data_IF_464577649340
#
_entry.id   IF_464577649340
#
_cell.length_a   1.000
_cell.length_b   1.000
_cell.length_c   1.000
_cell.angle_alpha   90.00
_cell.angle_beta   90.00
_cell.angle_gamma   90.00
#
_symmetry.space_group_name_H-M   'P 1'
#
loop_
_entity.id
_entity.type
_entity.pdbx_description
1 polymer ?
#
# COMPACT_ATOMS: atom_id res chain seq x y z
N UNK A 1 28.24 27.59 4.96
CA UNK A 1 27.74 27.46 3.45
C UNK A 1 26.39 26.41 4.30
N UNK A 2 26.82 25.05 4.68
CA UNK A 2 25.49 24.47 5.40
C UNK A 2 24.15 25.37 6.11
N UNK A 3 24.66 26.77 6.56
CA UNK A 3 23.77 27.40 7.73
C UNK A 3 22.81 27.92 6.86
N UNK A 4 23.26 28.74 5.32
CA UNK A 4 22.22 29.09 4.59
C UNK A 4 21.23 28.50 3.88
N UNK A 5 21.22 26.77 3.88
CA UNK A 5 20.42 26.08 2.97
C UNK A 5 19.26 25.60 3.76
N UNK A 6 19.60 25.65 4.92
CA UNK A 6 19.27 25.49 6.18
C UNK A 6 17.45 26.49 6.05
N UNK A 7 18.14 27.87 6.28
CA UNK A 7 17.63 29.23 6.30
C UNK A 7 16.78 29.46 4.94
N UNK A 8 17.31 29.31 4.06
CA UNK A 8 16.59 29.57 2.61
C UNK A 8 15.34 28.34 2.57
N UNK A 9 15.29 27.13 3.34
CA UNK A 9 14.67 25.78 2.97
C UNK A 9 13.35 26.68 4.35
N UNK A 10 13.55 27.15 5.53
CA UNK A 10 12.87 27.16 6.64
C UNK A 10 11.97 28.27 5.90
N UNK A 11 12.50 29.23 5.00
CA UNK A 11 12.54 30.30 4.42
C UNK A 11 10.94 30.01 3.34
N UNK A 12 11.41 29.31 2.67
CA UNK A 12 10.48 28.63 1.91
C UNK A 12 9.85 28.03 1.83
N UNK A 13 9.84 26.93 3.42
CA UNK A 13 8.28 26.18 3.53
C UNK A 13 7.58 27.58 4.10
N UNK A 14 7.75 28.62 4.94
CA UNK A 14 7.36 29.75 5.46
C UNK A 14 6.55 30.17 4.73
N UNK A 15 6.71 30.63 2.88
CA UNK A 15 6.53 31.01 1.81
C UNK A 15 5.28 30.09 1.37
N UNK A 16 5.68 28.77 1.58
CA UNK A 16 4.78 27.95 1.13
C UNK A 16 3.19 27.78 1.81
N UNK A 17 3.67 28.04 3.39
CA UNK A 17 2.51 28.21 4.51
C UNK A 17 1.64 29.04 4.51
N UNK A 18 2.22 30.35 4.12
CA UNK A 18 1.46 31.71 3.91
C UNK A 18 0.75 32.03 2.45
N UNK A 19 1.22 31.04 1.55
CA UNK A 19 0.60 31.04 0.52
C UNK A 19 -0.65 29.77 0.03
N UNK A 20 -1.15 29.07 1.10
CA UNK A 20 -1.77 28.03 1.92
C UNK A 20 -1.91 27.01 0.75
N UNK A 21 -0.62 27.00 0.25
CA UNK A 21 -0.14 25.44 -0.52
C UNK A 21 0.03 24.65 0.59
N UNK A 22 0.31 24.59 1.73
CA UNK A 22 0.83 23.48 2.47
C UNK A 22 0.06 23.71 4.05
N UNK A 23 -1.07 23.62 4.51
CA UNK A 23 -1.70 23.78 5.72
C UNK A 23 -0.84 23.61 6.78
N UNK A 24 -1.06 24.72 7.43
CA UNK A 24 -0.32 24.54 8.90
C UNK A 24 -0.15 23.01 9.55
N UNK A 25 1.20 22.95 9.65
CA UNK A 25 1.08 21.27 10.80
C UNK A 25 0.63 21.80 12.34
N UNK A 26 -0.32 21.63 12.04
CA UNK A 26 -1.36 21.38 13.21
C UNK A 26 -0.44 19.37 14.13
N UNK A 27 0.47 19.92 14.80
CA UNK A 27 1.11 18.69 14.62
C UNK A 27 1.58 18.60 16.51
N UNK A 28 0.07 18.55 16.42
CA UNK A 28 0.27 17.67 18.29
C UNK A 28 -0.49 16.53 18.11
N UNK A 29 0.10 15.73 17.55
CA UNK A 29 -0.15 14.38 17.93
C UNK A 29 1.20 13.29 17.96
N UNK A 30 1.92 13.07 18.86
CA UNK A 30 2.67 12.19 19.18
C UNK A 30 1.65 10.90 20.05
N UNK A 31 1.23 10.34 18.47
CA UNK A 31 0.57 9.14 18.69
C UNK A 31 1.93 7.91 18.61
N UNK A 32 2.03 7.87 19.90
CA UNK A 32 2.85 6.38 20.15
C UNK A 32 2.08 5.09 19.47
N UNK A 33 2.98 4.58 18.15
CA UNK A 33 1.74 3.35 17.54
C UNK A 33 1.78 2.44 18.86
N UNK A 34 0.70 2.14 19.05
CA UNK A 34 0.49 1.17 20.32
C UNK A 34 1.13 -0.36 19.42
N UNK A 35 2.41 -0.67 19.85
CA UNK A 35 2.64 -2.10 19.16
C UNK A 35 2.02 -3.05 20.10
N UNK A 36 0.76 -3.04 19.81
CA UNK A 36 0.09 -4.28 20.73
C UNK A 36 0.71 -5.48 20.19
N UNK A 37 1.94 -6.05 21.09
CA UNK A 37 1.75 -7.72 20.57
C UNK A 37 1.39 -8.60 20.95
N UNK A 38 0.44 -9.08 19.60
CA UNK A 38 -0.53 -9.83 19.44
C UNK A 38 0.53 -11.39 19.50
N UNK A 39 0.20 -12.25 20.62
CA UNK A 39 0.92 -13.43 20.54
C UNK A 39 -0.20 -13.88 19.69
N UNK A 40 -0.12 -14.58 18.74
CA UNK A 40 -0.21 -15.00 17.70
C UNK A 40 -0.26 -14.70 15.85
N UNK A 41 1.15 -14.41 15.16
CA UNK A 41 0.81 -15.05 13.90
C UNK A 41 0.23 -14.51 12.96
N UNK A 42 -0.51 -13.06 12.95
CA UNK A 42 -0.65 -12.87 11.43
C UNK A 42 0.09 -11.64 10.90
N UNK A 43 1.46 -12.62 9.92
CA UNK A 43 1.50 -11.97 9.37
C UNK A 43 0.86 -11.12 8.48
N UNK A 44 0.75 -10.03 8.36
CA UNK A 44 0.63 -9.08 7.14
C UNK A 44 1.70 -8.68 6.47
N UNK A 45 2.23 -9.52 5.84
CA UNK A 45 2.92 -9.17 4.88
C UNK A 45 2.61 -8.64 3.42
N UNK A 46 1.81 -8.12 2.99
CA UNK A 46 1.35 -7.31 2.07
C UNK A 46 1.47 -5.52 1.60
N UNK A 47 2.82 -4.99 1.83
CA UNK A 47 3.02 -3.74 1.62
C UNK A 47 4.38 -3.22 1.73
N UNK A 48 5.05 -3.93 2.65
CA UNK A 48 6.68 -3.65 2.80
C UNK A 48 7.26 -2.93 1.22
N UNK A 49 7.07 -4.25 0.21
CA UNK A 49 8.13 -3.89 -0.89
C UNK A 49 7.88 -2.79 -1.76
N UNK A 50 6.91 -1.89 -1.55
CA UNK A 50 6.77 -0.57 -2.64
C UNK A 50 7.18 -0.03 -1.76
N UNK A 51 7.47 0.51 -0.52
CA UNK A 51 8.33 1.38 0.13
C UNK A 51 10.05 1.39 0.09
N UNK A 52 10.46 0.22 0.26
CA UNK A 52 11.87 0.12 -0.17
C UNK A 52 11.95 0.23 -1.47
N UNK A 53 11.40 -0.10 -3.08
CA UNK A 53 11.28 -0.09 -3.89
C UNK A 53 11.26 1.71 -4.44
N UNK A 54 10.51 2.22 -3.76
CA UNK A 54 10.78 3.85 -4.22
C UNK A 54 11.60 4.48 -3.13
N UNK A 55 12.17 4.03 -2.24
CA UNK A 55 12.93 4.92 -1.66
C UNK A 55 14.60 4.49 -2.83
N UNK A 56 14.65 3.02 -2.94
CA UNK A 56 15.63 2.83 -3.92
C UNK A 56 15.57 3.49 -5.39
N UNK A 57 14.52 3.34 -5.71
CA UNK A 57 14.07 4.78 -6.78
C UNK A 57 14.80 6.16 -6.76
N UNK A 58 14.24 6.68 -5.54
CA UNK A 58 14.76 7.97 -5.27
C UNK A 58 16.51 8.23 -5.21
N UNK A 59 16.82 7.03 -4.55
CA UNK A 59 18.03 7.07 -4.66
C UNK A 59 19.18 6.92 -5.40
N UNK A 60 18.68 6.06 -6.71
CA UNK A 60 19.44 5.85 -7.68
C UNK A 60 19.30 7.30 -8.44
N UNK A 61 17.85 7.92 -8.76
CA UNK A 61 17.53 8.96 -9.15
C UNK A 61 18.72 10.39 -8.65
N UNK A 62 18.25 10.26 -7.22
CA UNK A 62 19.91 11.48 -7.32
C UNK A 62 21.33 11.01 -7.27
N UNK A 63 21.58 9.80 -7.24
CA UNK A 63 22.95 9.15 -7.83
C UNK A 63 23.45 9.76 -9.34
N UNK A 64 22.10 9.30 -9.95
CA UNK A 64 22.26 9.95 -11.41
C UNK A 64 22.51 11.17 -11.69
N UNK A 65 21.81 11.95 -11.16
CA UNK A 65 21.69 12.80 -11.77
C UNK A 65 23.00 13.91 -10.75
N UNK A 66 23.97 12.97 -9.47
CA UNK A 66 25.00 13.74 -9.67
C UNK A 66 26.36 13.15 -10.32
N UNK A 67 26.05 12.40 -11.03
CA UNK A 67 27.08 11.94 -12.17
C UNK A 67 27.32 12.54 -13.28
N UNK A 68 25.52 13.37 -13.68
CA UNK A 68 25.44 14.40 -15.43
C UNK A 68 25.64 15.48 -14.94
N UNK A 69 26.42 16.06 -13.52
CA UNK A 69 26.88 17.47 -13.59
C UNK A 69 28.14 17.84 -14.45
N UNK A 70 27.88 18.62 -15.39
CA UNK A 70 29.51 18.68 -16.06
C UNK A 70 30.13 19.65 -15.07
N UNK A 71 31.43 18.69 -15.10
CA UNK A 71 32.74 18.95 -14.27
C UNK A 71 33.27 20.96 -14.53
N UNK A 72 33.51 21.78 -13.71
CA UNK A 72 33.53 22.88 -13.99
C UNK A 72 34.91 23.67 -15.17
N UNK A 73 35.26 22.74 -15.74
CA UNK A 73 36.43 22.86 -16.86
C UNK A 73 36.22 22.69 -18.42
N UNK A 74 35.35 22.28 -18.89
CA UNK A 74 34.68 22.29 -19.74
C UNK A 74 33.65 24.01 -20.28
N UNK A 75 34.33 24.89 -20.56
CA UNK A 75 34.63 25.22 -21.90
C UNK A 75 34.86 26.72 -21.93
N UNK A 76 36.13 27.10 -21.38
CA UNK A 76 36.53 28.61 -21.62
C UNK A 76 37.00 28.45 -23.27
N UNK A 77 36.08 28.95 -23.96
CA UNK A 77 36.45 29.17 -25.37
C UNK A 77 37.01 30.13 -25.38
N UNK A 78 38.62 30.31 -25.54
CA UNK A 78 39.38 31.45 -26.09
C UNK A 78 38.84 32.13 -27.04
N UNK A 79 38.37 33.29 -26.99
CA UNK A 79 37.87 34.18 -27.89
C UNK A 79 38.64 34.63 -29.40
N UNK A 80 38.78 33.51 -29.91
CA UNK A 80 39.39 33.81 -31.23
C UNK A 80 38.48 34.90 -31.85
N UNK A 81 39.05 36.20 -32.55
CA UNK A 81 38.31 36.96 -33.15
C UNK A 81 37.48 36.36 -34.31
N UNK A 82 36.29 36.45 -34.92
CA UNK A 82 35.88 35.78 -35.60
C UNK A 82 36.21 36.55 -37.20
N UNK A 83 36.56 36.29 -38.47
CA UNK A 83 36.73 36.90 -39.30
C UNK A 83 34.48 37.21 -40.13
N UNK A 84 35.19 38.24 -40.74
CA UNK A 84 33.68 39.31 -41.06
C UNK A 84 33.03 38.44 -42.05
N UNK A 85 33.66 37.73 -42.92
CA UNK A 85 32.96 36.43 -43.62
C UNK A 85 32.03 35.70 -43.18
N UNK A 86 33.15 35.11 -42.12
CA UNK A 86 32.50 33.58 -41.58
C UNK A 86 31.21 34.03 -40.39
N UNK A 87 30.83 35.92 -40.22
CA UNK A 87 29.86 36.50 -39.36
C UNK A 87 28.48 36.36 -40.21
N UNK A 88 28.96 36.64 -41.70
CA UNK A 88 28.24 36.79 -42.54
C UNK A 88 27.77 35.82 -43.39
N UNK A 89 28.72 34.65 -43.41
CA UNK A 89 27.87 33.26 -43.61
C UNK A 89 26.74 32.85 -42.39
N UNK A 90 27.39 32.97 -40.98
CA UNK A 90 26.96 32.54 -39.76
C UNK A 90 25.47 33.31 -40.05
N UNK A 91 25.18 34.38 -40.76
CA UNK A 91 24.18 35.28 -39.97
C UNK A 91 22.80 35.32 -40.80
N UNK A 92 23.18 34.70 -42.43
CA UNK A 92 22.67 34.58 -43.33
C UNK A 92 21.82 32.80 -43.04
N UNK A 93 22.58 32.33 -42.72
CA UNK A 93 22.40 31.09 -41.58
C UNK A 93 21.06 30.97 -40.77
N UNK A 94 21.44 31.65 -39.73
CA UNK A 94 20.63 31.80 -39.06
C UNK A 94 19.28 33.07 -39.29
N UNK A 95 19.15 33.83 -39.69
CA UNK A 95 18.24 34.34 -40.52
C UNK A 95 17.67 33.98 -41.64
N UNK A 96 18.33 32.78 -42.11
CA UNK A 96 17.32 31.84 -42.86
C UNK A 96 17.28 32.54 -44.59
N UNK A 97 17.92 33.36 -44.82
CA UNK A 97 18.36 33.94 -46.22
C UNK A 97 19.21 33.04 -47.08
N UNK A 98 18.78 31.56 -47.69
CA UNK A 98 19.56 30.80 -48.01
C UNK A 98 19.91 31.14 -49.51
N UNK A 99 19.25 31.61 -50.36
CA UNK A 99 19.44 32.29 -51.42
C UNK A 99 20.19 33.33 -51.99
N UNK A 100 20.41 34.28 -50.86
CA UNK A 100 21.37 35.30 -50.42
C UNK A 100 22.50 34.75 -49.85
N UNK A 101 22.89 33.82 -48.99
CA UNK A 101 24.17 32.76 -48.69
C UNK A 101 24.40 32.06 -49.76
N UNK A 102 23.86 31.49 -51.10
CA UNK A 102 24.22 30.84 -52.46
C UNK A 102 25.25 31.74 -53.41
N UNK A 103 24.79 32.97 -53.23
CA UNK A 103 24.98 34.08 -53.85
C UNK A 103 26.73 34.71 -53.58
N UNK A 104 26.33 35.23 -52.16
CA UNK A 104 27.65 35.83 -51.07
C UNK A 104 28.32 34.46 -51.39
N UNK A 105 28.51 33.30 -50.97
CA UNK A 105 29.51 32.32 -50.69
C UNK A 105 30.03 32.04 -52.34
N UNK A 106 29.35 32.11 -53.72
CA UNK A 106 30.04 32.15 -55.08
C UNK A 106 30.58 33.26 -55.77
N UNK A 107 30.23 34.51 -55.17
CA UNK A 107 30.77 35.87 -55.47
C UNK A 107 31.99 35.77 -54.79
N UNK A 108 31.82 35.42 -53.35
CA UNK A 108 33.29 35.49 -52.34
C UNK A 108 34.15 34.38 -52.82
N UNK A 109 33.79 33.14 -52.98
CA UNK A 109 34.85 32.58 -53.62
C UNK A 109 35.78 32.71 -55.29
N UNK A 110 34.75 33.41 -56.03
CA UNK A 110 34.88 33.84 -57.18
C UNK A 110 36.19 34.74 -57.22
N UNK A 111 35.90 36.17 -56.02
CA UNK A 111 36.61 36.97 -55.58
C UNK A 111 37.75 36.73 -55.10
N UNK A 112 37.88 35.67 -54.37
CA UNK A 112 39.35 35.03 -53.72
C UNK A 112 40.45 34.49 -54.57
N UNK A 113 39.53 33.66 -55.65
CA UNK A 113 40.39 33.00 -56.28
C UNK A 113 40.97 33.53 -57.69
N UNK A 114 40.08 35.10 -58.29
CA UNK A 114 41.18 35.85 -58.87
C UNK A 114 41.71 36.92 -57.87
N UNK A 115 42.15 36.98 -56.43
CA UNK A 115 43.04 37.32 -55.84
C UNK A 115 42.77 38.89 -55.14
N UNK A 116 41.63 39.51 -55.92
CA UNK A 116 40.80 40.83 -55.40
C UNK A 116 40.56 40.92 -54.07
N UNK A 117 40.81 40.06 -53.31
CA UNK A 117 40.24 40.06 -51.81
C UNK A 117 41.17 39.67 -51.20
N UNK A 118 42.40 40.33 -50.04
CA UNK A 118 43.18 39.84 -49.61
C UNK A 118 42.20 39.30 -47.74
N UNK A 119 42.30 38.22 -48.19
CA UNK A 119 41.87 37.15 -47.03
C UNK A 119 41.93 37.40 -45.52
N UNK A 120 43.73 37.93 -45.74
CA UNK A 120 44.06 38.45 -44.25
C UNK A 120 43.73 39.58 -43.63
N UNK A 121 43.45 40.93 -45.00
CA UNK A 121 43.18 42.19 -44.44
C UNK A 121 41.35 42.40 -43.89
N UNK A 122 40.83 41.29 -44.22
CA UNK A 122 39.64 41.14 -44.25
C UNK A 122 39.52 41.39 -42.51
N UNK A 123 38.57 41.98 -42.60
CA UNK A 123 38.36 42.86 -40.74
C UNK A 123 38.18 42.03 -40.01
N UNK A 124 37.95 41.77 -38.54
CA UNK A 124 37.72 41.09 -37.46
C UNK A 124 35.74 41.60 -37.15
N UNK A 125 35.19 41.00 -36.66
CA UNK A 125 33.55 41.27 -36.16
C UNK A 125 33.91 41.74 -35.06
N UNK A 126 33.38 43.05 -34.64
CA UNK A 126 33.42 43.68 -33.23
C UNK A 126 32.73 42.92 -32.41
N UNK A 127 33.42 43.08 -31.19
CA UNK A 127 33.69 42.19 -29.89
C UNK A 127 32.16 41.81 -29.24
N UNK A 128 31.37 43.61 -29.05
CA UNK A 128 29.62 43.49 -29.07
C UNK A 128 29.33 42.39 -29.77
N UNK A 129 29.35 42.08 -30.84
CA UNK A 129 28.15 41.03 -31.72
C UNK A 129 28.21 39.91 -31.06
N UNK A 130 29.70 39.06 -30.77
CA UNK A 130 30.28 38.16 -30.30
C UNK A 130 29.41 37.85 -29.08
N UNK A 131 29.42 39.19 -28.19
CA UNK A 131 29.24 39.16 -26.68
C UNK A 131 27.80 38.88 -26.86
N UNK A 132 26.77 39.63 -27.75
CA UNK A 132 25.61 39.68 -27.62
C UNK A 132 25.00 38.42 -27.92
N UNK A 133 25.88 37.71 -29.11
CA UNK A 133 25.30 36.47 -29.62
C UNK A 133 25.42 35.17 -28.45
N UNK A 134 26.45 35.45 -27.57
CA UNK A 134 26.54 34.30 -26.36
C UNK A 134 25.50 34.64 -25.44
N UNK A 135 25.28 35.99 -24.71
CA UNK A 135 24.15 36.52 -24.11
C UNK A 135 22.75 36.19 -24.69
N UNK A 136 22.51 35.80 -25.96
CA UNK A 136 20.93 35.31 -26.56
C UNK A 136 21.18 34.16 -25.91
N UNK A 137 22.37 33.70 -26.48
CA UNK A 137 22.43 31.52 -26.12
C UNK A 137 22.22 31.51 -24.58
N UNK A 138 23.12 32.26 -23.63
CA UNK A 138 22.88 32.09 -22.26
C UNK A 138 21.90 32.52 -21.48
N UNK A 139 20.75 33.53 -22.34
CA UNK A 139 19.53 33.99 -21.84
C UNK A 139 18.47 32.56 -22.35
N UNK A 140 18.68 31.85 -23.72
CA UNK A 140 17.68 30.94 -24.11
C UNK A 140 17.76 29.42 -23.05
N UNK A 141 19.09 29.45 -22.82
CA UNK A 141 19.27 28.41 -21.67
C UNK A 141 18.86 28.84 -20.27
N UNK A 142 19.17 29.68 -20.04
CA UNK A 142 18.69 30.16 -18.86
C UNK A 142 16.97 30.19 -18.68
N UNK A 143 16.31 30.91 -19.66
CA UNK A 143 14.98 30.36 -19.97
C UNK A 143 14.35 28.40 -20.07
N UNK A 144 15.06 28.04 -20.95
CA UNK A 144 14.92 26.57 -20.11
C UNK A 144 15.29 26.07 -19.25
N UNK A 145 16.45 26.18 -18.91
CA UNK A 145 16.31 25.17 -17.44
C UNK A 145 15.36 26.15 -16.27
N UNK A 146 14.88 27.11 -16.64
CA UNK A 146 14.00 27.89 -15.46
C UNK A 146 12.39 27.28 -15.83
N UNK A 147 12.09 26.88 -16.84
CA UNK A 147 10.88 26.25 -17.76
C UNK A 147 10.82 24.58 -17.16
N UNK A 148 11.52 23.96 -17.00
CA UNK A 148 12.17 22.61 -16.54
C UNK A 148 12.16 22.68 -15.47
N UNK A 149 12.91 23.41 -14.61
CA UNK A 149 12.81 23.74 -12.56
C UNK A 149 11.28 23.59 -12.23
N UNK A 150 10.10 24.75 -13.08
CA UNK A 150 9.02 25.54 -12.84
C UNK A 150 8.09 23.96 -13.46
N UNK A 151 8.09 22.91 -14.23
CA UNK A 151 7.54 21.88 -14.27
C UNK A 151 7.98 20.94 -13.53
N UNK A 152 8.82 20.62 -13.36
CA UNK A 152 9.44 19.62 -12.13
C UNK A 152 9.03 20.04 -10.87
N UNK A 153 8.65 21.54 -10.23
CA UNK A 153 8.16 21.70 -9.35
C UNK A 153 6.92 21.43 -8.86
N UNK A 154 6.03 21.93 -10.18
CA UNK A 154 4.52 21.34 -10.36
C UNK A 154 4.35 19.88 -10.45
N UNK A 155 5.20 18.95 -10.98
CA UNK A 155 5.11 17.77 -10.52
C UNK A 155 5.47 17.23 -9.18
N UNK A 156 6.22 17.79 -8.53
CA UNK A 156 6.91 17.80 -6.70
C UNK A 156 5.12 18.15 -6.22
N UNK A 157 4.83 19.06 -7.02
CA UNK A 157 3.62 19.48 -5.89
C UNK A 157 2.24 18.91 -5.59
N UNK A 158 2.11 18.39 -7.24
CA UNK A 158 0.87 17.33 -7.40
C UNK A 158 1.13 15.84 -6.66
N UNK A 159 2.45 15.20 -6.93
CA UNK A 159 2.95 14.31 -6.13
C UNK A 159 2.69 14.33 -4.38
N UNK A 160 2.69 15.46 -3.94
CA UNK A 160 2.72 15.54 -2.82
C UNK A 160 1.36 15.75 -2.08
N UNK A 161 0.48 16.28 -2.62
CA UNK A 161 -1.04 16.47 -2.73
C UNK A 161 -1.46 15.20 -2.77
N UNK A 162 -0.96 14.18 -3.75
CA UNK A 162 -1.44 12.95 -3.89
C UNK A 162 -0.66 11.83 -2.68
N UNK A 163 0.21 12.17 -2.03
CA UNK A 163 0.79 11.65 -1.06
C UNK A 163 -0.07 12.10 0.75
N UNK A 164 -0.33 12.80 0.69
CA UNK A 164 -0.97 13.64 2.10
C UNK A 164 -2.35 12.98 1.72
N UNK A 165 -2.82 13.30 0.32
CA UNK A 165 -4.51 12.24 0.35
C UNK A 165 -4.42 11.29 1.03
N UNK A 166 -3.15 10.07 0.59
CA UNK A 166 -3.18 8.98 0.79
C UNK A 166 -2.89 8.65 2.13
N UNK A 167 -2.05 9.71 2.86
CA UNK A 167 -1.50 9.56 4.36
C UNK A 167 -2.97 9.81 5.30
N UNK A 168 -3.94 10.38 4.76
CA UNK A 168 -5.27 11.06 5.38
C UNK A 168 -5.85 10.13 5.56
N UNK A 169 -5.98 9.36 4.42
CA UNK A 169 -7.16 7.96 4.15
C UNK A 169 -6.37 6.90 5.24
N UNK A 170 -5.15 6.77 5.34
CA UNK A 170 -4.93 5.48 5.43
C UNK A 170 -5.25 6.26 7.50
N UNK A 171 -5.02 7.31 8.08
CA UNK A 171 -5.10 7.81 9.38
C UNK A 171 -6.42 7.65 9.81
N UNK A 172 -7.03 7.61 8.80
CA UNK A 172 -8.62 7.95 8.73
C UNK A 172 -9.28 6.39 8.96
N UNK A 173 -8.90 5.31 8.20
CA UNK A 173 -9.02 4.25 8.48
C UNK A 173 -8.39 3.69 9.56
N UNK A 174 -7.43 3.62 9.75
CA UNK A 174 -6.95 3.29 11.33
C UNK A 174 -7.62 3.35 12.12
N UNK A 175 -8.24 5.08 12.38
CA UNK A 175 -9.01 5.28 13.18
C UNK A 175 -10.31 4.32 13.73
N UNK A 176 -11.07 4.10 11.88
CA UNK A 176 -12.27 3.61 12.06
C UNK A 176 -11.83 2.31 12.60
N UNK A 177 -11.21 1.48 11.92
CA UNK A 177 -10.75 0.10 12.52
C UNK A 177 -10.52 0.00 13.69
N UNK A 178 -9.95 0.59 14.48
CA UNK A 178 -9.73 0.94 16.33
C UNK A 178 -11.32 1.30 17.08
N UNK A 179 -12.00 1.63 16.37
CA UNK A 179 -13.40 2.12 16.84
C UNK A 179 -14.10 0.59 17.01
N UNK A 180 -13.98 -0.01 15.76
CA UNK A 180 -14.59 -1.39 15.47
C UNK A 180 -14.34 -2.20 16.43
N UNK A 181 -12.84 -2.69 16.30
CA UNK A 181 -12.08 -3.28 16.92
C UNK A 181 -12.65 -3.32 18.74
N UNK A 182 -12.60 -2.25 18.92
CA UNK A 182 -13.35 -1.83 20.71
C UNK A 182 -14.69 -2.31 20.57
N UNK A 183 -14.96 -1.81 19.60
CA UNK A 183 -16.98 -2.20 20.01
C UNK A 183 -17.28 -4.01 20.15
N UNK A 184 -16.07 -4.52 19.31
CA UNK A 184 -16.03 -5.56 18.91
C UNK A 184 -15.63 -6.77 20.36
N UNK A 185 -14.57 -5.99 20.83
CA UNK A 185 -13.39 -6.87 22.24
C UNK A 185 -15.07 -6.28 23.21
N UNK A 186 -15.98 -5.48 23.56
CA UNK A 186 -16.75 -5.26 24.54
C UNK A 186 -17.37 -5.91 24.00
N UNK A 187 -18.62 -6.37 23.07
CA UNK A 187 -19.58 -7.46 22.83
C UNK A 187 -19.02 -8.43 23.28
N UNK A 188 -17.53 -8.97 22.78
CA UNK A 188 -17.12 -10.61 23.39
C UNK A 188 -16.80 -10.50 25.23
N UNK A 189 -16.75 -9.18 25.90
CA UNK A 189 -16.65 -9.51 27.04
C UNK A 189 -17.95 -9.62 27.58
N UNK A 190 -19.30 -8.70 27.00
CA UNK A 190 -20.40 -9.37 27.17
C UNK A 190 -20.61 -11.03 27.25
N UNK A 191 -20.73 -11.26 26.04
CA UNK A 191 -20.93 -12.77 25.76
C UNK A 191 -20.39 -13.88 26.73
N UNK A 192 -18.65 -13.51 26.89
CA UNK A 192 -18.14 -14.40 27.55
C UNK A 192 -19.09 -14.12 29.51
N UNK A 193 -18.99 -13.15 29.65
CA UNK A 193 -20.07 -12.84 30.96
C UNK A 193 -21.48 -13.95 31.22
N UNK A 194 -22.15 -13.47 29.83
CA UNK A 194 -23.33 -14.73 29.61
C UNK A 194 -22.76 -15.96 29.73
N UNK A 195 -21.87 -16.68 28.51
CA UNK A 195 -21.70 -17.84 28.98
C UNK A 195 -21.02 -18.46 30.25
N UNK A 196 -20.29 -17.42 31.22
CA UNK A 196 -19.93 -17.87 32.68
C UNK A 196 -21.02 -17.97 33.80
N UNK A 197 -22.21 -17.37 33.17
CA UNK A 197 -23.43 -17.30 33.92
C UNK A 197 -24.65 -18.53 33.43
N UNK A 198 -24.22 -18.92 32.41
CA UNK A 198 -24.91 -20.26 31.88
C UNK A 198 -24.37 -21.26 32.61
N UNK A 199 -22.82 -21.42 32.49
CA UNK A 199 -22.45 -22.58 32.97
C UNK A 199 -22.90 -23.09 34.39
N UNK A 200 -22.98 -22.69 35.33
CA UNK A 200 -23.38 -22.90 36.73
C UNK A 200 -24.67 -23.58 36.41
N UNK A 201 -25.89 -22.90 35.73
CA UNK A 201 -27.07 -23.38 35.32
C UNK A 201 -27.08 -25.13 34.24
N UNK A 202 -26.47 -25.15 33.78
CA UNK A 202 -26.09 -26.24 32.53
C UNK A 202 -25.59 -27.32 33.69
N UNK A 203 -25.05 -26.93 34.59
CA UNK A 203 -24.41 -28.20 35.92
C UNK A 203 -25.20 -28.44 36.60
N UNK A 204 -26.15 -27.22 36.81
CA UNK A 204 -27.23 -27.73 37.95
C UNK A 204 -28.34 -29.01 37.10
N UNK A 205 -28.59 -28.18 36.31
CA UNK A 205 -29.52 -29.49 35.16
C UNK A 205 -29.10 -30.69 35.15
N UNK A 206 -27.60 -30.97 34.72
CA UNK A 206 -27.30 -32.41 34.47
C UNK A 206 -26.75 -33.03 36.04
N UNK A 207 -26.68 -32.27 36.82
CA UNK A 207 -26.95 -32.92 38.10
C UNK A 207 -27.91 -33.14 38.78
N UNK A 208 -28.94 -32.90 38.61
CA UNK A 208 -30.67 -33.02 38.64
C UNK A 208 -31.27 -34.06 37.50
N UNK A 209 -30.31 -33.89 36.42
CA UNK A 209 -30.59 -35.61 35.15
C UNK A 209 -30.26 -36.63 36.26
N UNK A 210 -28.78 -36.27 36.73
CA UNK A 210 -28.07 -37.71 36.92
C UNK A 210 -28.58 -38.59 38.12
N UNK A 211 -29.54 -37.35 39.14
CA UNK A 211 -29.93 -38.22 40.51
C UNK A 211 -31.48 -38.54 40.10
N UNK A 212 -31.96 -38.15 38.94
CA UNK A 212 -33.13 -38.61 38.64
C UNK A 212 -32.87 -40.06 37.43
N UNK A 213 -31.58 -40.05 36.95
CA UNK A 213 -31.45 -41.34 36.68
C UNK A 213 -30.97 -42.47 38.01
N UNK A 214 -30.20 -41.86 38.24
CA UNK A 214 -29.88 -42.90 39.40
C UNK A 214 -31.34 -43.69 40.70
N UNK A 215 -32.39 -42.94 40.68
CA UNK A 215 -33.49 -43.00 41.26
C UNK A 215 -34.02 -43.64 40.47
N UNK A 216 -34.24 -44.00 39.34
CA UNK A 216 -35.10 -44.75 38.22
C UNK A 216 -34.83 -46.10 38.39
N UNK A 217 -33.37 -45.93 38.06
CA UNK A 217 -32.73 -47.43 38.46
C UNK A 217 -32.61 -48.11 39.77
N UNK A 218 -32.61 -47.07 40.59
CA UNK A 218 -33.08 -47.84 41.96
C UNK A 218 -34.54 -48.26 42.42
N UNK A 219 -35.43 -47.56 41.47
CA UNK A 219 -36.95 -47.90 41.69
C UNK A 219 -37.21 -49.13 40.64
N UNK A 220 -36.40 -49.39 39.51
CA UNK A 220 -36.95 -50.55 38.50
C UNK A 220 -36.37 -51.61 39.23
N UNK A 221 -34.99 -51.82 39.98
CA UNK A 221 -34.72 -52.36 40.44
C UNK A 221 -35.02 -53.02 41.79
N UNK A 222 -35.86 -52.10 42.14
CA UNK A 222 -36.81 -52.68 43.58
C UNK A 222 -37.86 -53.05 42.70
N UNK A 223 -38.58 -52.58 41.79
CA UNK A 223 -39.89 -53.43 41.26
C UNK A 223 -39.75 -55.01 40.68
N UNK A 224 -38.25 -55.12 40.02
CA UNK A 224 -38.13 -56.28 39.33
C UNK A 224 -38.19 -57.56 40.36
N UNK A 225 -37.41 -56.71 42.13
CA UNK A 225 -37.91 -57.53 42.72
C UNK A 225 -38.76 -58.01 43.34
N UNK A 226 -40.14 -57.20 43.29
CA UNK A 226 -41.21 -57.27 43.96
C UNK A 226 -41.90 -57.88 42.89
N UNK A 227 -41.51 -58.08 41.46
CA UNK A 227 -42.59 -58.44 40.34
C UNK A 227 -41.63 -60.39 40.81
N UNK A 228 -40.82 -60.50 41.00
CA UNK A 228 -39.96 -61.57 40.93
C UNK A 228 -40.23 -62.43 42.31
N UNK A 229 -40.30 -61.47 43.30
CA UNK A 229 -41.36 -62.19 45.01
C UNK A 229 -42.69 -62.95 44.01
N UNK A 230 -43.55 -62.13 43.53
CA UNK A 230 -45.13 -62.17 43.65
C UNK A 230 -45.03 -63.32 42.25
N UNK A 231 -44.12 -63.13 41.18
CA UNK A 231 -44.09 -64.50 40.22
C UNK A 231 -43.56 -66.22 40.94
N UNK A 232 -42.72 -65.75 41.93
CA UNK A 232 -42.54 -66.81 42.55
C UNK A 232 -43.43 -67.53 43.49
N UNK A 233 -44.00 -66.40 44.40
CA UNK A 233 -45.13 -67.34 45.11
C UNK A 233 -46.60 -67.44 43.92
N UNK A 234 -46.92 -66.78 42.62
CA UNK A 234 -47.30 -67.56 41.69
C UNK A 234 -46.94 -69.06 40.89
N UNK A 235 -45.61 -69.19 41.05
CA UNK A 235 -45.29 -70.50 40.46
C UNK A 235 -45.30 -71.62 41.62
N UNK A 236 -45.39 -70.91 42.48
CA UNK A 236 -45.55 -72.45 43.46
C UNK A 236 -47.26 -72.60 43.74
N UNK A 237 -48.10 -72.24 42.66
CA UNK A 237 -49.41 -72.90 43.55
C UNK A 237 -49.94 -73.01 41.56
N UNK A 238 -49.09 -73.84 40.86
CA UNK A 238 -49.22 -74.53 40.05
C UNK A 238 -48.03 -75.82 40.06
N UNK A 239 -48.55 -77.12 39.83
CA UNK A 239 -49.45 -78.12 39.14
C UNK A 239 -49.08 -79.30 39.60
N UNK A 240 -50.36 -80.13 39.55
CA UNK A 240 -49.73 -81.18 38.20
C UNK A 240 -51.27 -82.00 37.94
N UNK A 241 -50.90 -81.68 36.69
CA UNK A 241 -52.12 -82.76 35.50
C UNK A 241 -51.66 -84.14 35.70
N UNK A 242 -52.73 -85.02 36.03
CA UNK A 242 -52.54 -86.42 36.10
C UNK A 242 -52.56 -87.18 34.42
N UNK A 243 -51.69 -87.83 34.07
CA UNK A 243 -52.51 -88.89 32.69
C UNK A 243 -52.47 -90.16 33.51
N UNK A 244 -53.99 -90.85 32.87
CA UNK A 244 -54.02 -92.28 32.81
C UNK A 244 -54.92 -92.67 33.75
N UNK A 245 -56.03 -94.13 33.72
CA UNK A 245 -56.22 -94.81 32.53
C UNK A 245 -57.21 -95.66 33.22
N UNK A 246 -58.01 -95.67 32.03
CA UNK A 246 -59.22 -96.84 31.83
C UNK A 246 -60.44 -97.26 32.76
N UNK A 247 -61.82 -97.02 32.22
CA UNK A 247 -62.27 -98.21 32.45
C UNK A 247 -63.36 -98.32 30.99
N UNK A 248 -63.95 -99.57 30.63
CA UNK A 248 -64.33 -100.03 29.56
C UNK A 248 -65.68 -100.35 30.35
N UNK A 249 -67.00 -99.93 29.39
CA UNK A 249 -68.26 -101.17 29.84
C UNK A 249 -68.37 -101.69 28.57
N UNK A 250 -68.30 -102.83 28.59
CA UNK A 250 -69.51 -103.93 28.23
C UNK A 250 -70.24 -103.37 26.61
N UNK A 251 -70.22 -104.06 25.64
CA UNK A 251 -71.52 -104.38 24.66
C UNK A 251 -72.39 -105.15 25.29
N UNK A 252 -73.81 -104.99 24.84
CA UNK A 252 -75.09 -105.73 25.21
C UNK A 252 -75.20 -105.83 23.81
N UNK A 253 -75.93 -107.07 23.69
CA UNK A 253 -75.96 -107.39 21.94
C UNK A 253 -77.69 -107.81 22.30
N UNK A 254 -78.09 -108.08 20.98
CA UNK A 254 -79.30 -108.64 20.68
C UNK A 254 -80.73 -107.58 20.36
N UNK A 255 -81.52 -107.69 19.42
CA UNK A 255 -82.07 -108.70 18.47
C UNK A 255 -83.00 -107.62 17.20
N UNK A 256 -83.08 -108.32 16.08
CA UNK A 256 -84.30 -108.02 15.28
C UNK A 256 -84.65 -106.38 14.97
#
# INVERSE_FOLDING_TARGET
TRVNIDVAFHCWRQLLVSKGMIAPSDCDDDFKYEEVYLEDDWSLTEGEEDLEATVKAIQNRAEASAQAAPGPNATRSTHQPKAVDDFLRNFLIQTGMTETLDCFQTEWTEMVQKGLVDTERVGVVPDVYTDNQRLESELKNAQREREEYRRAASTAAETLVRVQKARDLHRLQHKRVVQEKNRLIEEMRKLKVQCNSYEPVVKRMNEKYQAVLKQTVLVTLERDKAVKQVNRQLSGCILPQVRGKYYRPTLYPIQF
#
